data_IF_782569466137
#
_entry.id   IF_782569466137
#
_cell.length_a   1.000
_cell.length_b   1.000
_cell.length_c   1.000
_cell.angle_alpha   90.00
_cell.angle_beta   90.00
_cell.angle_gamma   90.00
#
_symmetry.space_group_name_H-M   'P 1'
#
loop_
_entity.id
_entity.type
_entity.pdbx_description
1 polymer ?
#
# COMPACT_ATOMS: atom_id res chain seq x y z
N UNK A 1 -3.41 -5.21 20.43
CA UNK A 1 -4.55 -4.53 19.93
C UNK A 1 -4.39 -3.06 19.70
N UNK A 2 -4.54 -2.38 18.24
CA UNK A 2 -4.50 -1.43 17.64
C UNK A 2 -5.77 -0.05 18.49
N UNK A 3 -5.00 1.26 19.14
CA UNK A 3 -6.07 1.97 19.35
C UNK A 3 -7.08 2.19 18.19
N UNK A 4 -8.51 2.75 18.86
CA UNK A 4 -9.21 2.94 18.18
C UNK A 4 -9.06 3.77 17.04
N UNK A 5 -8.55 5.52 17.82
CA UNK A 5 -7.73 6.45 17.41
C UNK A 5 -6.98 6.03 15.99
N UNK A 6 -5.98 5.48 16.12
CA UNK A 6 -5.02 5.07 15.73
C UNK A 6 -5.21 3.89 14.30
N UNK A 7 -6.36 3.61 14.25
CA UNK A 7 -7.23 2.23 13.44
C UNK A 7 -7.98 3.75 12.19
N UNK A 8 -8.14 4.44 12.96
CA UNK A 8 -9.40 5.34 12.39
C UNK A 8 -8.31 6.69 11.18
N UNK A 9 -7.09 6.94 11.60
CA UNK A 9 -6.08 7.38 10.65
C UNK A 9 -5.47 7.06 9.72
N UNK A 10 -5.57 5.54 10.01
CA UNK A 10 -4.36 4.06 9.00
C UNK A 10 -6.00 4.15 7.79
N UNK A 11 -7.19 3.91 8.38
CA UNK A 11 -8.16 3.55 7.64
C UNK A 11 -8.59 4.92 6.57
N UNK A 12 -8.69 6.29 7.31
CA UNK A 12 -8.42 7.65 6.87
C UNK A 12 -7.23 7.88 5.70
N UNK A 13 -6.08 7.29 5.87
CA UNK A 13 -4.98 7.55 5.22
C UNK A 13 -5.29 6.30 3.72
N UNK A 14 -5.69 5.52 4.22
CA UNK A 14 -6.26 4.24 2.85
C UNK A 14 -7.15 5.32 2.23
N UNK A 15 -8.44 5.51 2.80
CA UNK A 15 -9.43 5.82 1.83
C UNK A 15 -8.83 7.06 1.02
N UNK A 16 -7.90 8.35 1.73
CA UNK A 16 -7.27 8.80 0.71
C UNK A 16 -6.34 8.85 -0.43
N UNK A 17 -5.63 7.81 -0.17
CA UNK A 17 -5.24 7.18 -0.81
C UNK A 17 -5.67 6.28 -1.72
N UNK A 18 -6.60 6.01 -2.06
CA UNK A 18 -7.18 4.57 -3.13
C UNK A 18 -8.23 5.56 -4.02
N UNK A 19 -8.41 7.05 -3.32
CA UNK A 19 -9.17 8.33 -3.96
C UNK A 19 -8.27 8.64 -5.12
N UNK A 20 -7.05 8.71 -5.01
CA UNK A 20 -5.80 9.35 -5.77
C UNK A 20 -5.88 8.63 -6.92
N UNK A 21 -6.16 9.73 -8.07
CA UNK A 21 -6.00 9.37 -9.53
C UNK A 21 -7.29 8.47 -10.18
N UNK A 22 -8.39 7.86 -8.88
CA UNK A 22 -8.92 7.17 -9.51
C UNK A 22 -10.76 7.96 -9.34
N UNK A 23 -11.80 7.31 -9.58
CA UNK A 23 -12.91 7.53 -10.06
C UNK A 23 -13.28 7.22 -8.31
N UNK A 24 -14.38 7.90 -7.72
CA UNK A 24 -14.53 7.16 -6.49
C UNK A 24 -16.09 7.96 -6.50
N UNK A 25 -16.32 6.96 -5.50
CA UNK A 25 -17.91 7.25 -5.05
C UNK A 25 -18.81 6.62 -4.08
N UNK A 26 -19.84 7.26 -3.50
CA UNK A 26 -20.30 6.40 -2.25
C UNK A 26 -21.56 5.46 -2.88
N UNK A 27 -21.73 4.23 -2.26
CA UNK A 27 -22.50 3.60 -2.77
C UNK A 27 -23.24 2.90 -0.98
N UNK A 28 -24.17 3.46 -0.49
CA UNK A 28 -24.59 3.15 0.81
C UNK A 28 -23.22 3.05 1.46
N UNK A 29 -23.04 2.77 2.69
CA UNK A 29 -21.80 2.91 3.77
C UNK A 29 -20.38 2.32 3.05
N UNK A 30 -19.92 2.40 1.76
CA UNK A 30 -18.89 1.91 1.45
C UNK A 30 -18.55 3.00 0.03
N UNK A 31 -16.81 3.71 0.22
CA UNK A 31 -16.41 4.30 -0.65
C UNK A 31 -16.46 3.51 -1.96
N UNK A 32 -16.43 3.15 -3.00
CA UNK A 32 -15.83 2.45 -4.22
C UNK A 32 -15.11 3.60 -4.88
N UNK A 33 -14.50 2.50 -5.10
CA UNK A 33 -12.74 3.55 -6.01
C UNK A 33 -12.80 2.84 -7.54
N UNK A 34 -12.64 2.97 -8.61
CA UNK A 34 -12.44 3.01 -9.71
C UNK A 34 -10.88 3.02 -10.17
N UNK A 35 -9.93 2.39 -10.85
CA UNK A 35 -9.29 2.85 -11.97
C UNK A 35 -9.48 3.15 -13.28
N UNK A 36 -8.89 4.09 -14.15
CA UNK A 36 -10.28 4.80 -15.28
C UNK A 36 -9.27 3.51 -16.13
N UNK A 37 -7.99 2.85 -16.20
CA UNK A 37 -7.31 2.22 -17.31
C UNK A 37 -7.38 1.26 -17.29
N UNK A 38 -6.96 0.50 -15.62
CA UNK A 38 -6.60 -0.54 -15.31
C UNK A 38 -7.93 -1.75 -14.29
N UNK A 39 -8.44 -2.71 -15.31
CA UNK A 39 -9.21 -3.73 -13.88
C UNK A 39 -8.68 -4.48 -13.24
N UNK A 40 -7.26 -4.33 -12.31
CA UNK A 40 -6.24 -4.96 -11.45
C UNK A 40 -7.40 -4.68 -10.12
N UNK A 41 -7.81 -5.90 -9.40
CA UNK A 41 -8.79 -5.27 -8.32
C UNK A 41 -7.77 -5.19 -7.35
N UNK A 42 -6.20 -4.80 -6.69
CA UNK A 42 -6.06 -4.21 -6.42
C UNK A 42 -5.73 -2.41 -6.78
N UNK A 43 -6.52 -2.14 -7.44
CA UNK A 43 -6.74 -0.65 -7.82
C UNK A 43 -8.45 -0.55 -8.15
N UNK A 44 -9.11 -1.56 -8.06
CA UNK A 44 -10.73 -1.16 -7.88
C UNK A 44 -11.34 -1.97 -6.51
N UNK A 45 -11.39 -1.45 -5.56
CA UNK A 45 -11.85 -1.95 -4.18
C UNK A 45 -12.57 -0.66 -3.62
N UNK A 46 -13.62 -1.20 -2.82
CA UNK A 46 -14.44 -0.16 -2.02
C UNK A 46 -13.70 -0.45 -0.20
N UNK A 47 -14.26 0.71 0.41
CA UNK A 47 -13.96 1.11 1.93
C UNK A 47 -14.72 1.03 2.68
N UNK A 48 -15.55 0.02 3.61
CA UNK A 48 -16.79 0.90 4.36
C UNK A 48 -16.08 1.82 5.27
N UNK A 49 -17.34 2.31 5.68
CA UNK A 49 -17.43 3.91 6.29
C UNK A 49 -17.26 3.22 7.99
N UNK A 50 -16.40 3.26 8.63
CA UNK A 50 -16.05 3.19 10.33
C UNK A 50 -17.59 2.54 11.03
N UNK A 51 -17.76 1.94 11.85
CA UNK A 51 -19.07 1.33 12.40
C UNK A 51 -20.32 0.70 11.49
N UNK A 52 -19.53 0.92 10.31
CA UNK A 52 -21.11 0.48 9.37
C UNK A 52 -21.57 -0.67 9.54
N UNK A 53 -22.68 -1.28 9.64
CA UNK A 53 -23.36 -2.18 9.51
C UNK A 53 -24.14 -2.17 8.20
N UNK A 54 -24.05 -2.98 6.60
CA UNK A 54 -24.85 -2.67 5.47
C UNK A 54 -26.10 -3.36 6.16
N UNK A 55 -26.61 -3.28 5.01
CA UNK A 55 -27.94 -4.41 4.82
C UNK A 55 -27.58 -4.93 3.65
N UNK A 56 -27.84 -6.04 3.24
CA UNK A 56 -28.00 -6.80 1.82
C UNK A 56 -28.26 -6.25 0.83
N UNK A 57 -29.31 -5.48 0.98
CA UNK A 57 -29.73 -4.66 -0.32
C UNK A 57 -28.59 -3.32 -0.91
N UNK A 58 -27.71 -3.12 0.15
CA UNK A 58 -26.27 -1.96 0.11
C UNK A 58 -25.08 -2.67 -0.76
N UNK A 59 -25.21 -3.92 0.04
CA UNK A 59 -23.81 -4.96 -0.93
C UNK A 59 -24.12 -5.17 -2.27
N UNK A 60 -25.75 -5.60 -2.39
CA UNK A 60 -26.12 -5.91 -3.52
C UNK A 60 -26.18 -4.26 -4.77
N UNK A 61 -26.31 -3.03 -4.06
CA UNK A 61 -25.87 -2.33 -5.24
C UNK A 61 -24.82 -1.64 -5.29
N UNK A 62 -23.61 -2.21 -4.50
CA UNK A 62 -22.14 -2.18 -4.80
C UNK A 62 -21.35 -3.06 -5.54
N UNK A 63 -22.20 -4.18 -5.41
CA UNK A 63 -22.01 -5.67 -6.45
C UNK A 63 -22.35 -5.17 -7.98
N UNK A 64 -23.72 -4.50 -8.20
CA UNK A 64 -24.15 -3.64 -9.21
C UNK A 64 -23.11 -2.56 -9.54
N UNK A 65 -22.51 -1.85 -9.08
CA UNK A 65 -21.49 -1.14 -9.87
C UNK A 65 -20.71 -1.27 -9.96
N UNK A 66 -19.67 -1.99 -9.31
CA UNK A 66 -18.40 -2.96 -9.92
C UNK A 66 -18.82 -3.48 -10.96
N UNK A 67 -19.95 -4.72 -11.33
CA UNK A 67 -20.68 -5.00 -12.63
C UNK A 67 -20.83 -4.05 -13.26
N UNK A 68 -21.17 -3.17 -13.10
CA UNK A 68 -21.29 -1.38 -14.82
C UNK A 68 -20.17 -1.55 -15.25
N UNK A 69 -19.14 -1.27 -14.33
CA UNK A 69 -17.88 -0.82 -14.49
C UNK A 69 -16.76 -2.34 -15.19
N UNK A 70 -17.49 -3.34 -15.27
CA UNK A 70 -16.26 -4.46 -15.79
C UNK A 70 -15.75 -4.97 -14.49
N UNK A 71 -15.64 -4.53 -13.27
CA UNK A 71 -14.94 -4.77 -12.51
C UNK A 71 -15.25 -5.78 -11.12
N UNK A 72 -14.42 -6.43 -10.61
CA UNK A 72 -14.77 -7.43 -9.49
C UNK A 72 -14.81 -6.67 -8.64
N UNK A 73 -16.23 -6.92 -7.73
CA UNK A 73 -16.83 -6.30 -6.31
C UNK A 73 -15.56 -7.21 -5.31
N UNK A 74 -14.78 -5.89 -4.75
CA UNK A 74 -13.84 -6.21 -3.82
C UNK A 74 -13.51 -5.25 -2.64
N UNK A 75 -13.32 -5.47 -1.54
CA UNK A 75 -13.08 -4.59 -0.76
C UNK A 75 -11.91 -5.10 0.78
N UNK A 76 -10.66 -4.07 0.67
CA UNK A 76 -10.12 -3.58 1.77
C UNK A 76 -10.75 -2.72 3.12
N UNK A 77 -10.25 -3.13 3.89
CA UNK A 77 -10.26 -2.43 5.40
C UNK A 77 -10.04 -3.38 6.78
N UNK A 78 -9.83 -2.24 7.44
CA UNK A 78 -9.84 -2.36 8.78
C UNK A 78 -11.13 -3.13 9.53
N UNK A 79 -11.03 -4.56 9.57
CA UNK A 79 -12.28 -5.08 10.27
C UNK A 79 -12.73 -4.68 11.61
N UNK A 80 -11.70 -4.75 12.47
CA UNK A 80 -11.92 -3.44 13.63
C UNK A 80 -12.87 -2.35 13.45
N UNK A 81 -12.34 -1.97 12.61
CA UNK A 81 -13.11 -0.21 12.53
C UNK A 81 -14.98 -0.71 11.78
N UNK A 82 -14.95 -1.60 11.38
CA UNK A 82 -16.62 -2.14 10.74
C UNK A 82 -17.01 -3.41 10.79
N UNK A 83 -16.88 -3.97 12.29
CA UNK A 83 -17.10 -5.32 12.80
C UNK A 83 -18.32 -5.97 12.21
N UNK A 84 -19.60 -5.31 11.87
CA UNK A 84 -20.86 -5.53 11.17
C UNK A 84 -20.46 -6.04 9.70
N UNK A 85 -19.66 -5.30 8.86
CA UNK A 85 -19.58 -5.59 7.26
C UNK A 85 -19.43 -6.88 6.83
N UNK A 86 -17.89 -7.83 7.58
CA UNK A 86 -18.23 -9.19 7.25
C UNK A 86 -19.11 -10.31 7.38
N UNK A 87 -19.70 -10.62 8.09
CA UNK A 87 -21.01 -11.10 7.85
C UNK A 87 -21.61 -11.40 7.12
N UNK A 88 -22.35 -9.79 6.52
CA UNK A 88 -22.90 -9.47 5.65
C UNK A 88 -22.59 -9.78 4.49
N UNK A 89 -21.25 -8.97 4.31
CA UNK A 89 -20.53 -9.69 2.97
C UNK A 89 -20.55 -11.67 2.44
N UNK A 90 -20.37 -11.86 3.64
CA UNK A 90 -20.07 -13.53 3.17
C UNK A 90 -21.23 -14.06 3.06
N UNK A 91 -22.72 -13.67 3.63
CA UNK A 91 -23.82 -13.78 3.08
C UNK A 91 -24.14 -13.30 1.95
N UNK A 92 -23.83 -12.58 1.61
CA UNK A 92 -24.09 -12.07 0.16
C UNK A 92 -23.04 -12.90 -0.52
N UNK A 93 -22.36 -13.53 -0.65
CA UNK A 93 -20.99 -14.50 -1.48
C UNK A 93 -20.17 -14.19 -2.11
N UNK A 94 -19.25 -13.21 -0.84
CA UNK A 94 -18.21 -12.42 -0.77
C UNK A 94 -17.10 -13.93 -0.05
N UNK A 95 -15.96 -13.68 -0.55
CA UNK A 95 -14.91 -14.81 -0.30
C UNK A 95 -13.80 -14.19 0.45
N UNK A 96 -13.44 -14.56 1.73
CA UNK A 96 -11.75 -14.12 1.99
C UNK A 96 -10.76 -14.31 1.34
N UNK A 97 -10.05 -13.40 0.86
CA UNK A 97 -8.74 -13.49 -0.51
C UNK A 97 -7.62 -13.50 0.87
N UNK A 98 -7.70 -13.02 2.18
CA UNK A 98 -6.52 -12.89 3.20
C UNK A 98 -6.89 -12.12 4.37
N UNK A 99 -5.90 -11.96 5.46
CA UNK A 99 -6.01 -11.03 6.69
C UNK A 99 -4.64 -10.79 6.38
N UNK A 100 -4.62 -9.64 6.07
CA UNK A 100 -2.73 -9.14 6.02
C UNK A 100 -2.42 -8.59 7.57
N UNK A 101 -1.57 -8.97 8.05
CA UNK A 101 -0.85 -7.76 8.89
C UNK A 101 -0.56 -6.67 8.57
N UNK A 102 -1.25 -5.76 9.38
CA UNK A 102 -1.06 -4.45 9.65
C UNK A 102 -0.20 -4.52 10.48
N UNK A 103 1.04 -3.75 9.86
CA UNK A 103 2.07 -2.90 10.78
C UNK A 103 2.47 -1.48 10.57
N UNK A 104 3.15 -1.24 11.58
CA UNK A 104 3.30 0.27 11.68
C UNK A 104 4.53 0.79 12.54
N UNK A 105 5.58 1.44 11.93
CA UNK A 105 5.96 2.72 13.06
C UNK A 105 5.40 4.29 13.29
N UNK A 106 5.55 4.10 14.29
CA UNK A 106 4.79 5.65 14.54
C UNK A 106 6.28 6.42 15.56
N UNK A 107 7.15 6.17 15.49
CA UNK A 107 8.78 6.84 16.06
C UNK A 107 9.59 6.56 15.02
N UNK A 108 10.73 7.92 14.44
CA UNK A 108 11.89 8.00 14.35
C UNK A 108 12.62 6.69 15.40
N UNK A 109 11.83 5.70 15.75
CA UNK A 109 12.88 4.78 16.52
C UNK A 109 14.23 4.55 16.13
N UNK A 110 15.37 5.64 16.66
CA UNK A 110 16.87 5.72 16.05
C UNK A 110 17.36 4.65 16.05
N UNK A 111 16.56 3.84 15.30
CA UNK A 111 17.27 2.09 15.03
C UNK A 111 17.94 2.36 13.95
N UNK A 112 19.21 1.94 14.40
CA UNK A 112 20.38 1.93 12.75
C UNK A 112 19.89 1.18 11.35
N UNK A 113 19.46 2.01 10.71
CA UNK A 113 19.06 1.70 9.47
C UNK A 113 20.15 0.57 9.37
N UNK A 114 19.74 -0.82 8.95
CA UNK A 114 20.25 -1.80 8.13
C UNK A 114 20.71 -1.46 7.14
N UNK A 115 22.53 -1.33 7.24
CA UNK A 115 23.08 -0.77 6.13
C UNK A 115 23.39 -2.08 5.59
N UNK A 116 23.12 -1.86 3.90
CA UNK A 116 23.55 -2.81 3.03
C UNK A 116 24.50 -2.89 2.38
N UNK A 117 25.59 -3.72 2.48
CA UNK A 117 27.23 -3.60 1.87
C UNK A 117 27.06 -2.79 0.17
N UNK A 118 27.59 -2.06 -0.29
CA UNK A 118 27.46 -2.04 -1.75
C UNK A 118 26.48 -1.82 -2.26
N UNK A 119 25.28 -1.32 -1.58
CA UNK A 119 23.81 -0.72 -1.76
C UNK A 119 23.59 0.78 -1.27
N UNK A 120 23.44 1.62 -2.23
CA UNK A 120 23.21 3.55 -2.02
C UNK A 120 21.75 3.30 -2.26
N UNK A 121 21.10 4.41 -0.93
CA UNK A 121 19.73 4.93 -1.22
C UNK A 121 19.63 5.98 -1.27
N UNK A 122 18.54 6.65 -2.34
CA UNK A 122 18.57 8.08 -2.48
C UNK A 122 17.04 8.27 -3.65
N UNK A 123 16.70 9.53 -2.85
CA UNK A 123 15.61 9.60 -3.78
C UNK A 123 15.60 10.04 -5.06
N UNK A 124 14.84 9.50 -5.57
CA UNK A 124 14.87 9.77 -7.00
C UNK A 124 14.88 11.40 -7.72
N UNK A 125 15.88 11.88 -8.43
CA UNK A 125 15.94 13.45 -8.54
C UNK A 125 16.01 13.56 -9.99
N UNK A 126 15.72 12.82 -11.24
CA UNK A 126 15.43 13.08 -11.95
C UNK A 126 14.65 11.83 -13.02
N UNK A 127 14.37 12.37 -14.66
CA UNK A 127 13.23 11.30 -14.70
C UNK A 127 13.97 9.70 -15.14
N UNK A 128 15.34 9.92 -15.11
CA UNK A 128 15.73 8.49 -15.58
C UNK A 128 15.66 7.89 -14.41
N UNK A 129 16.09 8.30 -13.10
CA UNK A 129 16.27 7.78 -11.54
C UNK A 129 14.31 6.63 -11.12
N UNK A 130 13.66 7.88 -11.60
CA UNK A 130 11.72 7.69 -12.10
C UNK A 130 11.58 6.17 -12.63
N UNK A 131 12.24 6.12 -14.17
CA UNK A 131 11.53 5.31 -15.00
C UNK A 131 13.35 4.10 -14.79
N UNK A 132 13.96 4.40 -13.68
CA UNK A 132 14.99 2.68 -12.90
C UNK A 132 13.82 2.27 -11.87
N UNK A 133 13.24 3.53 -11.32
CA UNK A 133 12.77 2.59 -9.72
C UNK A 133 11.25 1.81 -10.33
N UNK A 134 10.16 2.56 -11.26
CA UNK A 134 9.18 1.81 -11.59
C UNK A 134 9.94 0.45 -12.98
N UNK A 135 10.69 0.78 -13.11
CA UNK A 135 11.45 -0.44 -14.02
C UNK A 135 11.20 -1.56 -12.63
N UNK A 136 12.11 -1.29 -11.83
CA UNK A 136 12.42 -1.96 -10.81
C UNK A 136 11.34 -2.78 -10.19
N UNK A 137 10.42 -1.96 -10.04
CA UNK A 137 8.81 -2.13 -9.46
C UNK A 137 7.86 -3.13 -10.05
N UNK A 138 8.30 -2.93 -11.51
CA UNK A 138 7.77 -4.15 -12.40
C UNK A 138 7.96 -4.93 -12.68
N UNK A 139 9.13 -5.24 -12.54
CA UNK A 139 10.18 -6.78 -12.79
C UNK A 139 9.86 -7.45 -11.42
N UNK A 140 9.59 -6.50 -10.17
CA UNK A 140 9.95 -7.50 -9.08
C UNK A 140 8.28 -8.03 -8.81
N UNK A 141 7.33 -7.50 -9.87
CA UNK A 141 5.91 -7.76 -9.30
C UNK A 141 5.58 -8.30 -10.34
N UNK A 142 6.69 -9.24 -11.33
CA UNK A 142 6.38 -9.93 -12.02
C UNK A 142 5.52 -9.41 -13.84
N UNK A 143 5.79 -7.94 -13.97
CA UNK A 143 5.49 -7.66 -14.93
C UNK A 143 5.95 -7.90 -16.47
N UNK A 144 5.65 -8.26 -17.15
CA UNK A 144 5.78 -8.82 -18.58
C UNK A 144 5.83 -7.20 -19.58
N UNK A 145 7.31 -7.66 -20.60
CA UNK A 145 7.57 -6.22 -21.41
C UNK A 145 7.70 -5.34 -21.07
N UNK A 146 7.39 -4.21 -21.68
CA UNK A 146 7.82 -2.59 -21.44
C UNK A 146 7.42 -2.04 -20.29
N UNK A 147 7.61 -1.63 -19.84
CA UNK A 147 6.89 -0.35 -18.45
C UNK A 147 6.33 0.14 -19.03
N UNK A 148 4.98 -0.05 -18.43
CA UNK A 148 3.81 1.41 -18.78
C UNK A 148 3.70 2.38 -17.94
N UNK A 149 3.65 3.16 -19.31
CA UNK A 149 3.83 4.67 -19.12
C UNK A 149 3.61 4.99 -17.28
N UNK A 150 2.16 4.59 -16.90
CA UNK A 150 1.61 4.93 -15.57
C UNK A 150 2.21 4.38 -14.65
N UNK A 151 3.23 4.05 -14.56
CA UNK A 151 4.52 2.88 -13.48
C UNK A 151 4.86 4.20 -12.79
N UNK A 152 5.58 4.63 -14.01
CA UNK A 152 6.04 6.06 -13.70
C UNK A 152 6.03 7.64 -12.90
N UNK A 153 4.27 7.19 -13.99
CA UNK A 153 4.08 8.71 -13.30
C UNK A 153 3.09 8.39 -12.48
N UNK A 154 2.65 7.35 -11.79
CA UNK A 154 2.71 6.92 -10.28
C UNK A 154 3.30 7.39 -9.61
N UNK A 155 4.45 6.83 -9.38
CA UNK A 155 5.91 7.60 -8.73
C UNK A 155 5.93 8.41 -9.10
N UNK A 156 5.79 9.69 -10.17
CA UNK A 156 6.11 11.17 -9.54
C UNK A 156 5.11 11.87 -9.19
N UNK A 157 3.83 10.98 -9.26
CA UNK A 157 2.36 11.62 -8.42
C UNK A 157 2.63 11.05 -7.28
N UNK A 158 2.92 10.52 -6.59
CA UNK A 158 3.46 10.56 -5.44
C UNK A 158 4.17 10.87 -4.68
N UNK A 159 5.32 11.51 -5.24
CA UNK A 159 6.13 12.09 -4.83
C UNK A 159 5.65 13.93 -4.60
N UNK A 160 4.83 13.96 -5.44
CA UNK A 160 4.25 15.15 -5.87
C UNK A 160 3.20 15.76 -4.74
N UNK A 161 2.29 14.53 -4.25
CA UNK A 161 1.58 14.58 -3.25
C UNK A 161 2.23 15.04 -1.91
N UNK A 162 3.94 15.16 -1.96
CA UNK A 162 4.39 14.83 -0.17
C UNK A 162 4.85 13.69 0.00
N UNK A 163 4.59 12.77 -0.62
CA UNK A 163 5.38 11.12 -0.19
C UNK A 163 6.73 10.87 -0.58
N UNK A 164 7.31 9.46 -0.38
CA UNK A 164 8.83 9.93 -0.22
C UNK A 164 8.99 8.50 -1.56
N UNK A 165 9.93 8.61 -2.38
CA UNK A 165 10.27 6.92 -3.18
C UNK A 165 11.88 6.77 -2.91
N UNK A 166 12.18 5.58 -2.85
CA UNK A 166 13.70 5.19 -2.81
C UNK A 166 13.61 4.92 -3.55
N UNK A 167 14.83 4.65 -4.44
CA UNK A 167 15.92 4.18 -5.40
C UNK A 167 16.98 3.27 -4.55
N UNK A 168 16.89 2.03 -4.52
CA UNK A 168 18.34 0.86 -3.70
C UNK A 168 19.11 1.03 -5.66
N UNK A 169 20.19 1.13 -5.71
CA UNK A 169 21.24 1.02 -6.22
C UNK A 169 22.54 0.09 -6.05
N UNK A 170 23.24 -0.50 -7.41
CA UNK A 170 24.72 -0.78 -6.67
C UNK A 170 25.78 0.35 -6.51
N UNK A 171 26.32 0.69 -5.73
CA UNK A 171 27.12 1.80 -5.13
C UNK A 171 28.44 1.93 -5.86
N UNK A 172 28.75 0.86 -6.87
CA UNK A 172 29.74 0.84 -7.62
C UNK A 172 29.21 0.87 -9.31
N UNK A 173 28.19 -0.09 -9.43
CA UNK A 173 27.81 0.17 -11.18
C UNK A 173 26.44 1.36 -10.97
N UNK A 174 25.71 1.60 -10.28
CA UNK A 174 25.07 2.19 -10.32
C UNK A 174 23.60 1.49 -10.79
N UNK A 175 23.47 -0.15 -11.18
CA UNK A 175 22.84 -0.81 -11.63
C UNK A 175 21.45 -0.58 -10.37
N UNK A 176 20.05 -0.41 -10.85
CA UNK A 176 18.74 -0.42 -10.22
C UNK A 176 18.68 -2.05 -9.64
N UNK A 177 18.57 -1.42 -7.87
CA UNK A 177 18.52 -2.80 -7.44
C UNK A 177 17.10 -3.22 -6.79
N UNK A 178 17.01 -1.82 -6.27
CA UNK A 178 15.22 -2.28 -5.36
C UNK A 178 14.52 -0.92 -5.52
N UNK A 179 13.55 -0.64 -5.30
CA UNK A 179 12.60 0.54 -5.52
C UNK A 179 11.02 0.11 -4.02
N UNK A 180 11.09 1.22 -3.52
CA UNK A 180 9.51 1.56 -2.79
C UNK A 180 9.05 3.24 -3.05
N UNK A 181 8.35 2.99 -1.83
CA UNK A 181 7.49 4.46 -1.90
C UNK A 181 6.96 4.11 -0.66
N UNK A 182 6.59 5.67 0.34
CA UNK A 182 5.18 6.07 0.74
C UNK A 182 4.49 7.18 0.39
N UNK A 183 3.06 6.81 0.63
CA UNK A 183 2.36 7.33 -0.49
C UNK A 183 1.85 8.85 0.08
N UNK A 184 1.51 9.68 -0.61
CA UNK A 184 1.27 11.28 -0.26
C UNK A 184 0.48 10.71 1.39
N UNK A 185 1.09 11.53 2.63
CA UNK A 185 0.80 11.90 3.86
C UNK A 185 -1.20 12.17 3.45
N UNK A 186 -1.90 11.70 4.83
CA UNK A 186 -2.94 12.16 4.76
C UNK A 186 -3.21 12.24 6.77
N UNK A 187 -3.60 13.22 7.38
CA UNK A 187 -3.76 13.34 8.98
C UNK A 187 -2.59 12.85 9.12
N UNK A 188 -1.50 12.90 8.73
CA UNK A 188 -0.02 12.73 9.13
C UNK A 188 0.14 11.38 9.23
N UNK A 189 -0.44 10.48 8.71
CA UNK A 189 -0.42 8.82 8.23
C UNK A 189 -0.03 8.39 6.89
N UNK A 190 1.03 7.80 6.53
CA UNK A 190 1.18 6.75 5.12
C UNK A 190 1.55 5.91 5.08
N UNK A 191 0.91 5.39 3.98
CA UNK A 191 1.33 4.06 3.94
C UNK A 191 2.39 3.64 3.04
N UNK A 192 3.80 2.84 3.49
CA UNK A 192 4.83 2.11 2.87
C UNK A 192 4.59 1.08 1.69
N UNK A 193 4.26 1.03 0.78
CA UNK A 193 3.85 0.01 -0.33
C UNK A 193 4.85 -0.01 -1.58
N UNK A 194 4.62 -1.34 -2.54
CA UNK A 194 5.30 -1.27 -3.78
C UNK A 194 6.80 -1.51 -3.68
N UNK A 195 7.36 -1.84 -2.76
CA UNK A 195 8.70 -2.31 -1.79
C UNK A 195 8.79 -3.92 -2.80
N UNK A 196 10.12 -3.72 -3.92
CA UNK A 196 9.79 -4.65 -5.07
C UNK A 196 12.00 -4.25 -4.83
N UNK A 197 12.47 -5.77 -4.98
CA UNK A 197 13.99 -6.02 -5.23
C UNK A 197 14.15 -6.85 -6.26
N UNK A 198 15.09 -6.52 -7.31
CA UNK A 198 15.51 -7.42 -8.47
C UNK A 198 15.70 -8.62 -7.64
N UNK A 199 15.52 -10.12 -8.89
CA UNK A 199 15.88 -11.26 -8.26
C UNK A 199 17.48 -11.78 -7.89
N UNK A 200 18.14 -10.59 -9.14
CA UNK A 200 19.89 -10.94 -8.65
C UNK A 200 20.32 -10.15 -7.31
N UNK A 201 18.94 -9.01 -7.07
CA UNK A 201 19.62 -8.81 -5.47
C UNK A 201 18.95 -8.64 -4.62
N UNK A 202 18.13 -9.81 -4.43
CA UNK A 202 17.18 -10.63 -2.99
C UNK A 202 17.97 -11.24 -2.18
N UNK A 203 17.62 -11.31 -1.26
CA UNK A 203 18.13 -11.42 0.31
C UNK A 203 19.07 -11.38 0.90
N UNK A 204 19.63 -9.74 0.49
CA UNK A 204 20.52 -9.28 0.32
C UNK A 204 20.56 -7.94 1.75
N UNK A 205 18.80 -8.20 2.23
CA UNK A 205 18.50 -7.45 3.19
C UNK A 205 17.96 -6.05 2.55
N UNK A 206 18.24 -5.91 1.69
CA UNK A 206 17.75 -4.58 0.98
C UNK A 206 16.12 -4.17 1.27
N UNK A 207 15.34 -4.92 0.93
CA UNK A 207 13.75 -4.54 1.36
C UNK A 207 13.78 -3.54 2.88
N UNK A 208 14.12 -4.56 3.57
CA UNK A 208 13.75 -4.10 5.34
C UNK A 208 15.22 -2.60 4.99
N UNK A 209 15.96 -2.34 4.25
CA UNK A 209 16.84 -1.11 4.75
C UNK A 209 16.31 0.23 3.84
N UNK A 210 15.37 -0.32 2.81
CA UNK A 210 14.28 0.53 2.10
C UNK A 210 13.36 0.92 2.64
N UNK A 211 12.64 -0.05 3.48
CA UNK A 211 11.64 0.11 4.82
C UNK A 211 12.20 1.65 5.94
N UNK A 212 13.27 0.84 6.40
CA UNK A 212 13.65 1.97 7.30
C UNK A 212 13.92 3.01 6.87
N UNK A 213 14.63 3.08 5.58
CA UNK A 213 14.74 4.72 4.86
C UNK A 213 13.87 5.15 4.43
N UNK A 214 12.68 4.69 3.99
CA UNK A 214 11.56 5.30 3.52
C UNK A 214 10.70 5.86 5.18
N UNK A 215 10.58 5.19 6.30
CA UNK A 215 10.29 5.68 7.39
C UNK A 215 10.75 6.59 8.27
N UNK A 216 12.02 6.53 7.80
CA UNK A 216 12.72 8.01 8.20
C UNK A 216 12.97 9.19 7.59
N UNK A 217 12.89 9.05 6.23
CA UNK A 217 12.18 9.97 5.59
C UNK A 217 11.40 10.84 5.30
N UNK A 218 9.98 10.06 5.63
CA UNK A 218 9.08 10.39 6.27
C UNK A 218 8.63 11.12 7.11
N UNK A 219 9.13 10.74 8.77
CA UNK A 219 9.08 10.86 9.81
C UNK A 219 10.34 12.53 9.75
N UNK A 220 11.50 12.93 9.46
CA UNK A 220 11.97 14.10 8.84
C UNK A 220 11.02 14.84 8.18
N UNK A 221 10.22 14.63 7.83
CA UNK A 221 8.40 15.52 7.06
C UNK A 221 7.38 15.36 7.75
N UNK A 222 7.83 15.40 8.70
CA UNK A 222 6.57 15.28 9.98
C UNK A 222 5.60 14.88 10.19
N UNK A 223 5.54 13.16 9.23
CA UNK A 223 4.52 12.45 9.28
C UNK A 223 4.58 11.32 10.73
N UNK A 224 3.31 11.38 11.09
CA UNK A 224 3.09 11.25 12.95
C UNK A 224 3.09 9.51 12.96
N UNK A 225 3.08 8.94 11.60
CA UNK A 225 3.01 7.24 11.59
C UNK A 225 3.35 6.71 9.75
N UNK A 226 3.87 5.44 9.89
CA UNK A 226 4.13 4.57 8.35
C UNK A 226 3.47 3.75 9.03
N UNK A 227 2.77 3.23 8.06
CA UNK A 227 2.08 1.95 8.02
C UNK A 227 2.15 0.89 6.91
N UNK A 228 2.11 -0.05 6.93
CA UNK A 228 2.39 -1.13 5.49
C UNK A 228 1.46 -2.60 6.15
N UNK A 229 0.96 -2.91 4.92
CA UNK A 229 0.44 -4.44 4.65
C UNK A 229 0.88 -4.97 4.20
N UNK A 230 1.75 -6.09 4.96
CA UNK A 230 2.22 -7.34 4.93
C UNK A 230 2.01 -8.40 4.45
N UNK A 231 2.59 -9.07 3.06
CA UNK A 231 1.61 -10.59 2.08
C UNK A 231 2.00 -11.91 3.18
N UNK A 232 1.78 -11.39 4.65
CA UNK A 232 2.01 -12.75 5.13
C UNK A 232 3.41 -12.35 6.12
N UNK A 233 3.42 -13.96 7.06
CA UNK A 233 4.18 -13.74 8.10
C UNK A 233 5.80 -13.55 7.61
N UNK A 234 6.11 -14.33 6.87
CA UNK A 234 7.91 -14.02 6.46
C UNK A 234 7.79 -12.59 6.12
N UNK A 235 7.00 -11.92 5.12
CA UNK A 235 7.65 -10.47 4.72
C UNK A 235 7.31 -9.17 6.39
N UNK A 236 6.58 -9.70 6.90
CA UNK A 236 6.07 -8.97 8.20
C UNK A 236 7.81 -8.97 9.03
N UNK A 237 8.33 -10.23 9.28
CA UNK A 237 9.65 -10.46 10.05
C UNK A 237 10.64 -9.62 9.03
N UNK A 238 10.46 -9.29 7.84
CA UNK A 238 11.55 -8.50 6.90
C UNK A 238 11.17 -6.68 7.32
N UNK A 239 9.85 -6.38 7.71
CA UNK A 239 9.58 -4.92 8.21
C UNK A 239 10.20 -5.12 9.59
N UNK A 240 9.61 -6.05 10.54
CA UNK A 240 10.40 -6.03 12.01
C UNK A 240 11.87 -5.50 12.00
N UNK A 241 12.31 -5.82 10.90
CA UNK A 241 13.80 -5.39 11.22
C UNK A 241 14.10 -3.84 10.77
N UNK A 242 13.09 -3.38 10.02
CA UNK A 242 12.99 -2.02 9.86
C UNK A 242 12.46 -0.90 11.03
N UNK A 243 12.20 -1.86 11.59
CA UNK A 243 11.16 -1.17 13.20
C UNK A 243 10.14 -1.39 13.09
N UNK A 244 9.16 -1.92 12.22
CA UNK A 244 7.57 -2.01 11.94
C UNK A 244 7.62 -2.98 13.33
N UNK A 245 6.12 -2.77 13.54
CA UNK A 245 5.25 -3.23 14.67
C UNK A 245 3.87 -4.26 14.43
N UNK A 246 3.69 -5.54 14.83
CA UNK A 246 2.37 -5.66 14.20
C UNK A 246 1.62 -4.79 15.07
N UNK A 247 -0.09 -4.49 14.22
CA UNK A 247 -0.60 -3.20 14.81
C UNK A 247 -2.19 -4.01 14.83
N UNK A 248 -2.52 -4.43 13.66
CA UNK A 248 -4.09 -4.77 13.42
C UNK A 248 -3.94 -5.95 12.07
N UNK A 249 -4.72 -6.30 11.43
CA UNK A 249 -5.17 -6.83 9.95
C UNK A 249 -5.89 -6.02 9.55
N UNK A 250 -5.46 -6.08 7.79
CA UNK A 250 -6.33 -5.72 7.08
C UNK A 250 -7.63 -6.74 6.39
N UNK A 251 -8.60 -6.79 6.01
CA UNK A 251 -9.65 -7.62 5.37
C UNK A 251 -9.27 -7.67 4.02
N UNK A 252 -8.81 -8.93 3.17
CA UNK A 252 -8.88 -8.30 1.50
C UNK A 252 -10.29 -9.58 1.34
N UNK A 253 -11.06 -8.99 0.59
CA UNK A 253 -11.84 -10.19 0.49
C UNK A 253 -13.04 -9.30 -1.08
N UNK A 254 -13.75 -10.52 -1.66
CA UNK A 254 -14.15 -10.65 -3.23
C UNK A 254 -15.22 -11.31 -3.19
N UNK A 255 -15.68 -10.73 -4.35
CA UNK A 255 -17.16 -11.65 -5.39
C UNK A 255 -16.50 -12.08 -6.66
N UNK A 256 -16.45 -13.14 -7.01
CA UNK A 256 -16.75 -13.67 -8.33
C UNK A 256 -17.86 -13.46 -9.10
#
# INVERSE_FOLDING_TARGET
MIDVELAAHIQAAIRAAACRGRDSEQTGPFLATFDREDDNPFLNYAIPDAGSTPRPDEVRALVARYRERARRPRLEYLPSLAPGVEPVLLAEGFEIEGRLPLMISTDDAGGRLPAVDGIELVSPSSEEDYRAAASVQWEAYEGHGSVPEREFVGLRRAAAAGGVVVLARDARTHEPAGAGLCTGPHEGYTELTSVGVRPTFRRRGIAAAMAGWLAREAFARHVSGVFLMAVGEAEARIYARAGFTPASEVLHISRS
#
